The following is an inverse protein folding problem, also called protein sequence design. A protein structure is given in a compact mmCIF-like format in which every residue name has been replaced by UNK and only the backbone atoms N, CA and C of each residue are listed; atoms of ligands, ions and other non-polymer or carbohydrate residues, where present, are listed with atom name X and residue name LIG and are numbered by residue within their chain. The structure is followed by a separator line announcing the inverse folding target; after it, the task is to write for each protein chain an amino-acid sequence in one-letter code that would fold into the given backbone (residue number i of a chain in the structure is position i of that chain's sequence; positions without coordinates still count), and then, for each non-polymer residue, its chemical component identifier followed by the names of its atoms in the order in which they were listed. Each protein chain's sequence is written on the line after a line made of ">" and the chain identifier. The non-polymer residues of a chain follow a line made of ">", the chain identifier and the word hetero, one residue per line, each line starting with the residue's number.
data_IF_217031588556
#
_entry.id   IF_217031588556
#
_cell.length_a   1.000
_cell.length_b   1.000
_cell.length_c   1.000
_cell.angle_alpha   90.00
_cell.angle_beta   90.00
_cell.angle_gamma   90.00
#
_symmetry.space_group_name_H-M   'P 1'
#
loop_
_entity.id
_entity.type
_entity.pdbx_description
1 polymer ?
#
# COMPACT_ATOMS: atom_id res chain seq x y z
N UNK A 1 23.85 -2.76 -7.17
CA UNK A 1 22.79 -2.02 -6.11
C UNK A 1 21.49 -1.77 -7.71
N UNK A 2 20.68 -2.00 -7.09
CA UNK A 2 19.23 -1.76 -7.88
C UNK A 2 19.51 0.01 -8.33
N UNK A 3 19.66 0.61 -7.21
CA UNK A 3 19.80 2.15 -7.19
C UNK A 3 20.96 2.30 -8.46
N UNK A 4 22.25 1.90 -8.16
CA UNK A 4 23.09 1.62 -9.26
C UNK A 4 22.57 1.43 -10.90
N UNK A 5 21.69 0.45 -10.87
CA UNK A 5 21.37 0.27 -12.44
C UNK A 5 20.18 1.04 -12.51
N UNK A 6 19.35 1.41 -11.89
CA UNK A 6 18.95 2.97 -12.28
C UNK A 6 19.12 3.86 -13.00
N UNK A 7 20.40 4.02 -12.14
CA UNK A 7 21.46 5.67 -12.25
C UNK A 7 21.47 5.61 -13.60
N UNK A 8 22.08 4.35 -14.41
CA UNK A 8 22.49 4.24 -15.56
C UNK A 8 21.59 4.55 -16.73
N UNK A 9 19.96 4.58 -16.60
CA UNK A 9 19.35 5.17 -17.58
C UNK A 9 17.82 4.98 -16.82
N UNK A 10 17.95 6.23 -16.06
CA UNK A 10 16.30 6.01 -14.91
C UNK A 10 15.49 6.35 -15.87
N UNK A 11 15.11 6.82 -17.12
CA UNK A 11 13.85 6.98 -17.50
C UNK A 11 13.62 5.67 -18.54
N UNK A 12 14.39 4.88 -19.08
CA UNK A 12 14.84 3.70 -19.81
C UNK A 12 14.24 2.38 -18.67
N UNK A 13 14.96 2.86 -17.78
CA UNK A 13 14.25 1.64 -16.74
C UNK A 13 13.08 1.73 -15.86
N UNK A 14 12.89 3.01 -15.21
CA UNK A 14 11.61 3.05 -14.51
C UNK A 14 10.34 2.92 -15.46
N UNK A 15 10.80 4.55 -16.53
CA UNK A 15 9.14 4.29 -17.59
C UNK A 15 9.00 6.09 -17.53
N UNK A 16 8.43 6.23 -18.18
CA UNK A 16 8.02 8.00 -18.67
C UNK A 16 7.09 8.18 -17.53
N UNK A 17 6.37 7.47 -16.56
CA UNK A 17 5.62 8.05 -15.42
C UNK A 17 6.17 7.95 -14.30
N UNK A 18 7.48 7.82 -14.91
CA UNK A 18 8.21 7.99 -13.25
C UNK A 18 9.41 9.20 -13.19
N UNK A 19 9.85 9.87 -14.39
CA UNK A 19 10.24 11.25 -14.53
C UNK A 19 9.78 12.29 -13.81
N UNK A 20 8.34 12.42 -13.21
CA UNK A 20 7.62 13.49 -12.43
C UNK A 20 8.35 13.13 -10.97
N UNK A 21 8.75 11.99 -10.57
CA UNK A 21 9.56 12.03 -8.98
C UNK A 21 10.88 11.89 -9.18
N UNK A 22 11.42 12.18 -8.23
CA UNK A 22 13.18 12.17 -7.59
C UNK A 22 13.46 10.87 -7.28
N UNK A 23 13.24 10.10 -6.96
CA UNK A 23 12.93 8.35 -6.08
C UNK A 23 12.79 7.67 -6.35
N UNK A 24 12.78 6.33 -6.25
CA UNK A 24 11.75 5.44 -6.77
C UNK A 24 10.39 5.55 -6.56
N UNK A 25 9.66 5.40 -7.30
CA UNK A 25 8.20 5.88 -6.62
C UNK A 25 7.39 5.00 -5.85
N UNK A 26 7.42 3.75 -5.98
CA UNK A 26 6.90 2.91 -4.98
C UNK A 26 7.81 2.35 -3.88
N UNK A 27 6.63 1.72 -2.71
CA UNK A 27 7.22 0.87 -1.75
C UNK A 27 6.32 -0.15 -1.40
N UNK A 28 7.28 -0.94 -1.41
CA UNK A 28 6.27 -2.70 -1.28
C UNK A 28 6.74 -3.37 -0.29
N UNK A 29 6.26 -3.80 0.84
CA UNK A 29 6.39 -4.17 1.97
C UNK A 29 5.68 -5.95 2.09
N UNK A 30 6.05 -6.50 2.91
CA UNK A 30 5.34 -7.49 3.70
C UNK A 30 5.16 -7.15 5.22
N UNK A 31 4.01 -6.89 5.50
CA UNK A 31 3.78 -6.80 6.85
C UNK A 31 3.34 -8.05 7.68
N UNK A 32 4.61 -8.35 8.94
CA UNK A 32 3.91 -9.35 9.51
C UNK A 32 3.41 -8.68 10.84
N UNK A 33 1.99 -8.74 11.09
CA UNK A 33 1.79 -7.62 12.49
C UNK A 33 1.45 -8.75 13.39
N UNK A 34 2.39 -9.23 14.33
CA UNK A 34 2.26 -9.98 15.41
C UNK A 34 1.55 -9.22 16.62
N UNK A 35 1.40 -8.37 16.79
CA UNK A 35 0.77 -7.37 17.75
C UNK A 35 -0.38 -6.00 16.73
N UNK A 36 -0.91 -5.12 17.14
CA UNK A 36 -1.59 -4.32 16.66
C UNK A 36 -0.48 -3.06 16.06
N UNK A 37 -0.99 -2.69 15.24
CA UNK A 37 0.53 -1.03 14.79
C UNK A 37 -0.48 -0.20 15.26
N UNK A 38 0.25 1.44 15.40
CA UNK A 38 -0.47 2.71 15.79
C UNK A 38 -1.40 2.79 15.37
N UNK A 39 -2.44 3.50 15.32
CA UNK A 39 -3.70 4.37 15.02
C UNK A 39 -2.73 5.53 14.11
N UNK A 40 -3.00 5.67 12.77
CA UNK A 40 -2.47 6.69 12.07
C UNK A 40 -2.95 7.19 10.56
N UNK A 41 -2.35 8.31 10.07
CA UNK A 41 -2.86 8.89 8.96
C UNK A 41 -1.88 9.53 7.92
N UNK A 42 -2.24 9.84 6.77
CA UNK A 42 -0.90 9.99 6.17
C UNK A 42 -1.50 11.38 5.28
N UNK A 43 -0.49 12.23 4.68
CA UNK A 43 -1.30 13.32 4.66
C UNK A 43 -1.24 13.22 2.46
N UNK A 44 -1.74 13.79 1.55
CA UNK A 44 -1.67 13.87 -0.07
C UNK A 44 -0.39 14.85 0.00
N UNK A 45 -0.02 14.57 -1.38
CA UNK A 45 1.01 15.53 -1.96
C UNK A 45 1.35 16.61 -1.62
N UNK A 46 0.14 17.10 -1.82
CA UNK A 46 0.23 18.99 -1.70
C UNK A 46 0.72 19.28 -0.38
N UNK A 47 0.03 18.53 0.80
CA UNK A 47 0.44 18.88 2.45
C UNK A 47 1.72 18.16 2.64
N UNK A 48 2.25 17.09 2.00
CA UNK A 48 3.71 16.08 2.19
C UNK A 48 4.46 17.33 2.00
N UNK A 49 4.24 18.12 1.00
CA UNK A 49 5.63 18.65 0.05
C UNK A 49 5.76 19.89 0.82
N UNK A 50 4.73 20.50 1.51
CA UNK A 50 4.88 21.87 1.32
C UNK A 50 5.41 21.86 3.26
N UNK A 51 4.88 20.48 4.20
CA UNK A 51 5.42 20.50 5.37
C UNK A 51 6.33 19.80 5.86
N UNK A 52 6.49 18.82 4.68
CA UNK A 52 7.66 17.84 5.26
C UNK A 52 9.14 17.28 3.80
N UNK A 53 8.83 18.31 3.17
CA UNK A 53 9.21 17.96 1.79
C UNK A 53 9.41 16.65 1.06
N UNK A 54 8.21 15.44 1.40
CA UNK A 54 8.16 14.18 0.47
C UNK A 54 7.13 14.34 0.29
N UNK A 55 6.51 13.46 -0.89
CA UNK A 55 5.48 13.26 -0.98
C UNK A 55 4.39 12.50 -0.28
N UNK A 56 3.26 12.68 -0.59
CA UNK A 56 2.32 11.93 0.61
C UNK A 56 2.49 10.58 0.34
N UNK A 57 1.21 9.88 1.07
CA UNK A 57 1.21 8.19 1.10
C UNK A 57 -0.09 7.56 0.47
N UNK A 58 -0.66 7.62 0.05
CA UNK A 58 -1.91 6.36 -0.78
C UNK A 58 -1.09 5.02 -0.59
N UNK A 59 -2.06 4.27 -0.67
CA UNK A 59 -1.21 2.72 -0.39
C UNK A 59 -2.32 1.70 -0.07
N UNK A 60 -2.22 0.23 -1.05
CA UNK A 60 -3.16 -0.49 -1.04
C UNK A 60 -2.72 -1.53 0.05
N UNK A 61 -3.46 -2.31 0.52
CA UNK A 61 -3.42 -3.88 1.36
C UNK A 61 -3.83 -4.92 0.62
N UNK A 62 -3.02 -6.16 0.28
CA UNK A 62 -4.08 -7.53 0.69
C UNK A 62 -3.46 -8.22 1.34
N UNK A 63 -4.79 -9.10 2.26
CA UNK A 63 -4.63 -9.82 3.22
C UNK A 63 -4.08 -11.14 2.69
N UNK A 64 -3.12 -11.38 2.74
CA UNK A 64 -2.33 -12.47 2.80
C UNK A 64 -2.69 -13.50 3.74
N UNK A 65 -2.85 -13.49 5.10
CA UNK A 65 -3.30 -14.34 6.04
C UNK A 65 -3.88 -13.39 7.03
N UNK A 66 -4.76 -13.96 7.90
CA UNK A 66 -5.52 -13.46 8.78
C UNK A 66 -5.74 -14.09 9.95
N UNK A 67 -6.03 -14.08 11.77
CA UNK A 67 -5.92 -15.02 12.51
C UNK A 67 -7.53 -14.78 12.87
N UNK A 68 -7.79 -15.82 13.36
CA UNK A 68 -9.35 -15.90 13.70
C UNK A 68 -10.16 -14.37 14.71
N UNK A 69 -10.96 -13.62 14.45
CA UNK A 69 -11.45 -12.45 14.89
C UNK A 69 -9.92 -11.56 15.02
N UNK A 70 -9.25 -11.46 13.91
CA UNK A 70 -8.27 -10.59 13.40
C UNK A 70 -9.25 -9.15 12.56
N UNK A 71 -8.67 -8.18 12.64
CA UNK A 71 -9.42 -6.89 12.27
C UNK A 71 -8.59 -5.47 11.97
N UNK A 72 -8.59 -5.10 11.08
CA UNK A 72 -8.46 -3.44 10.90
C UNK A 72 -8.98 -2.50 11.53
N UNK A 73 -8.07 -0.98 11.95
CA UNK A 73 -9.13 -0.32 11.83
C UNK A 73 -9.20 0.52 10.41
N UNK A 74 -10.32 0.85 9.87
CA UNK A 74 -10.35 1.53 8.65
C UNK A 74 -11.52 2.42 8.38
N UNK A 75 -11.20 3.89 9.15
CA UNK A 75 -11.83 4.59 9.33
C UNK A 75 -12.06 4.89 10.86
N UNK A 76 -13.15 6.24 11.04
CA UNK A 76 -14.27 6.60 12.29
C UNK A 76 -15.32 6.12 11.87
N UNK A 77 -16.15 6.14 12.99
CA UNK A 77 -17.30 5.14 13.38
C UNK A 77 -17.99 5.94 12.44
N UNK A 78 -18.95 6.01 11.59
CA UNK A 78 -20.39 6.34 10.82
C UNK A 78 -20.83 7.43 11.84
N UNK A 79 -20.90 8.80 11.01
CA UNK A 79 -21.76 10.01 11.77
C UNK A 79 -20.53 10.58 12.19
N UNK A 80 -19.51 10.07 12.84
CA UNK A 80 -18.13 10.81 13.46
C UNK A 80 -17.69 12.38 12.90
N UNK A 81 -17.32 13.36 13.29
CA UNK A 81 -16.47 14.54 12.89
C UNK A 81 -15.19 14.32 13.22
N UNK A 82 -14.53 15.14 12.42
CA UNK A 82 -12.95 15.53 13.13
C UNK A 82 -12.73 16.25 14.40
N UNK A 83 -13.79 16.92 14.37
CA UNK A 83 -13.93 17.54 16.48
C UNK A 83 -14.24 17.02 16.97
N UNK A 84 -15.14 15.95 16.94
CA UNK A 84 -15.22 14.52 17.99
C UNK A 84 -14.28 13.97 18.02
N UNK A 85 -13.69 13.60 17.00
CA UNK A 85 -12.59 13.00 17.53
C UNK A 85 -11.39 13.61 17.58
N UNK A 86 -11.10 14.53 17.52
CA UNK A 86 -10.21 15.33 18.01
C UNK A 86 -10.29 15.50 19.88
N UNK A 87 -11.38 15.70 20.09
CA UNK A 87 -11.79 15.57 21.24
C UNK A 87 -11.66 14.45 22.05
N UNK A 88 -12.06 13.33 21.33
CA UNK A 88 -11.81 11.94 21.95
C UNK A 88 -10.03 11.65 22.01
N UNK A 89 -9.60 12.15 20.85
CA UNK A 89 -7.45 11.84 21.12
C UNK A 89 -7.53 12.51 22.50
N UNK A 90 -7.96 14.04 22.60
CA UNK A 90 -7.14 14.68 23.65
C UNK A 90 -7.77 13.73 25.24
N UNK A 91 -9.08 13.39 25.57
CA UNK A 91 -9.67 12.46 26.00
C UNK A 91 -8.97 11.11 26.50
N UNK A 92 -8.26 10.76 25.71
CA UNK A 92 -7.94 9.61 25.79
C UNK A 92 -8.57 8.60 24.86
N UNK A 93 -9.59 8.82 24.33
CA UNK A 93 -10.85 8.17 24.38
C UNK A 93 -10.60 7.64 22.45
N UNK A 94 -9.46 7.54 22.23
CA UNK A 94 -9.37 7.29 20.63
C UNK A 94 -10.21 6.27 20.17
N UNK A 95 -10.00 4.93 20.74
CA UNK A 95 -10.51 3.79 20.15
C UNK A 95 -11.93 3.88 20.29
N UNK A 96 -12.84 4.53 20.91
CA UNK A 96 -13.98 4.72 21.15
C UNK A 96 -14.86 4.99 19.90
N UNK A 97 -14.21 6.05 19.06
CA UNK A 97 -14.42 6.93 17.44
C UNK A 97 -13.89 5.92 16.13
N UNK A 98 -13.51 4.57 16.42
CA UNK A 98 -12.53 3.67 15.54
C UNK A 98 -13.53 2.56 15.10
N UNK A 99 -13.37 2.83 13.54
CA UNK A 99 -14.54 2.00 12.91
C UNK A 99 -13.66 0.62 12.63
N UNK A 100 -13.67 -0.50 13.34
CA UNK A 100 -12.83 -1.74 13.74
C UNK A 100 -13.33 -2.89 12.30
N UNK A 101 -13.09 -3.08 11.46
CA UNK A 101 -13.69 -4.18 10.37
C UNK A 101 -12.68 -5.26 10.42
N UNK A 102 -13.72 -6.75 10.45
CA UNK A 102 -13.30 -8.18 10.70
C UNK A 102 -12.57 -7.80 9.07
N UNK A 103 -11.20 -9.09 9.30
CA UNK A 103 -10.38 -9.28 7.83
C UNK A 103 -10.52 -10.29 7.40
N UNK A 104 -10.21 -10.72 6.45
CA UNK A 104 -10.00 -12.56 5.88
C UNK A 104 -8.96 -12.15 4.49
N UNK A 105 -8.23 -13.40 4.88
CA UNK A 105 -7.75 -14.13 3.39
C UNK A 105 -8.01 -13.40 1.95
N UNK A 106 -7.37 -12.32 1.35
CA UNK A 106 -7.63 -12.34 -0.39
C UNK A 106 -8.38 -10.92 -0.33
N UNK A 107 -8.76 -10.60 0.90
CA UNK A 107 -9.47 -8.83 0.96
C UNK A 107 -8.45 -8.03 0.65
N UNK A 108 -8.98 -7.08 0.28
CA UNK A 108 -8.11 -5.62 -0.40
C UNK A 108 -8.47 -4.49 0.30
N UNK A 109 -7.77 -3.74 0.84
CA UNK A 109 -8.15 -2.17 1.63
C UNK A 109 -7.13 -1.38 0.96
N UNK A 110 -8.00 -0.20 0.71
CA UNK A 110 -7.50 0.58 -0.01
C UNK A 110 -7.68 2.23 0.58
N UNK A 111 -5.99 2.61 1.37
CA UNK A 111 -6.16 3.23 2.42
C UNK A 111 -5.50 4.78 1.52
N UNK A 112 -6.41 5.67 1.00
CA UNK A 112 -6.37 6.94 0.48
C UNK A 112 -5.88 7.89 1.35
N UNK A 113 -4.78 8.82 1.02
CA UNK A 113 -4.16 9.87 1.84
C UNK A 113 -5.45 10.58 2.39
N UNK A 114 -5.34 10.41 4.16
CA UNK A 114 -6.30 11.33 4.82
C UNK A 114 -7.32 10.16 5.91
N UNK A 115 -6.96 9.18 5.42
CA UNK A 115 -7.95 7.70 6.13
C UNK A 115 -7.26 7.46 7.38
N UNK A 116 -7.84 7.34 8.31
CA UNK A 116 -7.30 6.87 9.52
C UNK A 116 -7.40 5.58 9.43
N UNK A 117 -6.38 4.76 9.90
CA UNK A 117 -6.22 3.69 9.61
C UNK A 117 -5.48 2.22 10.82
N UNK A 118 -5.49 1.34 10.38
CA UNK A 118 -4.24 0.35 11.41
C UNK A 118 -4.10 -0.86 11.09
N UNK A 119 -3.42 -1.86 11.29
CA UNK A 119 -3.08 -2.79 10.81
C UNK A 119 -3.01 -3.71 12.39
N UNK A 120 -4.20 -4.33 12.96
CA UNK A 120 -4.18 -5.37 13.73
C UNK A 120 -3.75 -6.38 14.35
N UNK A 121 -3.59 -6.94 15.01
CA UNK A 121 -2.58 -8.15 15.20
C UNK A 121 -3.11 -9.36 14.69
N UNK A 122 -2.35 -10.32 14.39
CA UNK A 122 -1.94 -11.21 13.27
C UNK A 122 -2.69 -11.11 12.17
N UNK A 123 -2.10 -10.63 11.54
CA UNK A 123 -2.47 -10.13 9.98
C UNK A 123 -1.34 -9.47 9.43
N UNK A 124 -1.23 -10.91 7.98
CA UNK A 124 0.02 -10.57 7.24
C UNK A 124 -0.36 -9.78 5.87
N UNK A 125 0.00 -8.86 5.74
CA UNK A 125 0.09 -8.01 4.71
C UNK A 125 0.61 -7.58 3.12
N UNK A 126 0.14 -7.97 1.99
CA UNK A 126 0.99 -7.16 1.19
C UNK A 126 0.79 -5.37 0.94
N UNK A 127 1.79 -4.68 1.37
CA UNK A 127 1.25 -3.52 0.93
C UNK A 127 2.00 -2.65 -0.08
N UNK A 128 1.49 -2.31 -0.86
CA UNK A 128 1.55 -1.18 -1.96
C UNK A 128 1.19 -0.13 -2.00
N UNK A 129 2.30 0.98 -1.60
CA UNK A 129 2.23 2.20 -1.80
C UNK A 129 3.04 3.39 -1.98
N UNK A 130 2.80 4.77 -2.57
CA UNK A 130 3.98 5.54 -2.62
C UNK A 130 4.87 5.78 -1.94
N UNK A 131 6.08 6.15 -2.27
CA UNK A 131 7.24 5.96 -1.45
C UNK A 131 7.89 7.10 -0.91
N UNK A 132 6.76 6.95 0.30
CA UNK A 132 7.18 7.94 1.55
C UNK A 132 7.01 7.48 2.92
N UNK A 133 7.62 8.03 3.59
CA UNK A 133 7.93 7.68 4.94
C UNK A 133 6.28 8.65 6.30
N UNK A 134 5.94 9.09 5.35
CA UNK A 134 5.29 10.42 6.43
C UNK A 134 4.82 9.07 7.26
N UNK A 135 4.65 9.87 8.26
CA UNK A 135 3.23 8.58 9.04
C UNK A 135 2.67 9.87 10.32
N UNK A 136 1.87 10.33 10.12
CA UNK A 136 1.15 10.93 11.89
C UNK A 136 -0.07 9.81 12.83
N UNK A 137 1.12 9.46 13.61
CA UNK A 137 0.51 8.53 14.71
C UNK A 137 -0.37 9.76 15.67
N UNK A 138 -1.54 8.88 15.47
CA UNK A 138 -2.69 9.21 16.54
C UNK A 138 -2.28 9.22 17.69
N UNK A 139 -2.51 7.64 18.16
CA UNK A 139 -2.08 6.99 19.15
C UNK A 139 -1.61 5.78 19.10
N UNK A 140 -1.27 5.52 20.54
CA UNK A 140 0.20 4.07 20.16
C UNK A 140 -0.01 3.14 21.40
N UNK A 141 -0.95 3.06 22.31
CA UNK A 141 -1.13 2.41 23.34
C UNK A 141 -0.84 2.68 24.25
N UNK A 142 -0.14 3.96 24.83
CA UNK A 142 0.91 3.97 25.64
C UNK A 142 2.27 3.23 25.74
N UNK A 143 2.49 2.43 24.23
CA UNK A 143 3.57 1.76 23.87
C UNK A 143 5.26 2.46 23.75
N UNK A 144 6.29 1.92 24.79
CA UNK A 144 7.36 2.42 24.84
C UNK A 144 8.16 1.83 23.93
N UNK A 145 8.71 2.54 23.08
CA UNK A 145 10.20 2.29 22.53
C UNK A 145 11.04 1.30 23.20
N UNK A 146 12.53 1.12 22.28
CA UNK A 146 13.51 0.86 22.78
C UNK A 146 14.35 1.35 23.75
N UNK A 147 14.10 2.30 23.46
CA UNK A 147 14.35 3.67 24.74
C UNK A 147 13.71 4.08 26.11
N UNK A 148 12.58 3.13 26.49
CA UNK A 148 11.68 3.05 27.22
C UNK A 148 10.77 4.18 27.23
N UNK A 149 11.11 5.34 25.92
CA UNK A 149 10.02 6.46 25.77
C UNK A 149 8.69 5.76 25.12
N UNK A 150 7.53 6.91 25.12
CA UNK A 150 6.45 6.28 24.23
C UNK A 150 7.12 7.12 22.90
N UNK A 151 6.10 6.37 21.95
CA UNK A 151 6.94 6.89 20.32
C UNK A 151 6.14 8.35 20.27
N UNK A 152 6.58 8.97 19.59
CA UNK A 152 6.06 10.56 19.11
C UNK A 152 5.01 10.40 18.47
N UNK A 153 3.98 11.21 19.03
CA UNK A 153 2.50 10.98 18.50
C UNK A 153 2.41 12.65 17.85
N UNK A 154 2.00 12.81 16.59
CA UNK A 154 1.43 13.75 15.67
C UNK A 154 0.46 14.44 15.26
N UNK A 155 -0.49 14.54 16.81
CA UNK A 155 -1.79 14.61 16.81
C UNK A 155 -2.36 16.11 15.90
N UNK A 156 -2.07 16.92 16.09
CA UNK A 156 -2.18 18.11 15.31
C UNK A 156 -2.16 18.26 14.00
N UNK A 157 -0.99 17.39 12.96
CA UNK A 157 -0.84 17.22 11.58
C UNK A 157 -1.52 16.22 11.48
N UNK A 158 -2.07 15.51 12.10
CA UNK A 158 -3.15 13.59 12.13
C UNK A 158 -4.66 14.65 11.78
N UNK A 159 -4.78 15.32 12.43
CA UNK A 159 -6.25 16.37 12.59
C UNK A 159 -6.47 16.98 11.37
N UNK A 160 -5.16 17.77 10.98
CA UNK A 160 -5.53 18.79 9.63
C UNK A 160 -5.78 17.89 8.24
N UNK A 161 -4.92 16.52 8.30
CA UNK A 161 -5.43 15.83 7.19
C UNK A 161 -5.99 14.86 6.67
N UNK A 162 -7.21 14.30 7.85
CA UNK A 162 -8.09 13.91 8.24
C UNK A 162 -8.89 13.82 7.25
N UNK A 163 -9.59 13.21 6.72
CA UNK A 163 -10.59 13.27 5.49
C UNK A 163 -11.52 12.23 5.90
N UNK A 164 -13.14 12.22 6.15
CA UNK A 164 -13.92 11.71 6.40
C UNK A 164 -14.04 11.28 4.66
N UNK A 165 -14.78 9.62 4.17
CA UNK A 165 -15.08 9.35 2.91
C UNK A 165 -15.85 7.80 3.39
N UNK A 166 -16.89 8.01 2.56
CA UNK A 166 -17.85 7.01 2.69
C UNK A 166 -17.06 5.75 1.79
N UNK A 167 -17.58 4.69 1.98
CA UNK A 167 -16.84 3.36 1.13
C UNK A 167 -17.17 4.26 -0.53
N UNK A 168 -18.12 4.64 -1.26
CA UNK A 168 -18.04 4.71 -2.71
C UNK A 168 -17.15 5.74 -2.74
N UNK A 169 -16.77 6.56 -2.38
CA UNK A 169 -15.63 8.25 -2.68
C UNK A 169 -14.41 6.86 -2.37
N UNK A 170 -14.31 5.95 -1.06
CA UNK A 170 -13.07 5.90 -1.62
C UNK A 170 -12.25 4.73 -2.78
N UNK A 171 -13.78 3.62 -3.33
CA UNK A 171 -13.56 2.76 -4.48
C UNK A 171 -13.83 3.67 -5.66
N UNK A 172 -14.09 5.15 -5.74
CA UNK A 172 -13.89 6.19 -6.90
C UNK A 172 -12.47 6.67 -6.83
N UNK A 173 -11.91 6.85 -5.72
CA UNK A 173 -10.23 6.93 -5.60
C UNK A 173 -9.93 5.90 -6.16
N UNK A 174 -10.05 4.28 -5.41
CA UNK A 174 -9.03 3.40 -5.51
C UNK A 174 -9.14 2.88 -7.08
N UNK A 175 -10.28 3.02 -7.93
CA UNK A 175 -9.97 3.17 -9.46
C UNK A 175 -10.59 4.23 -10.45
N UNK A 176 -9.98 5.42 -10.00
CA UNK A 176 -10.05 6.20 -10.86
C UNK A 176 -9.59 6.14 -11.95
N UNK A 177 -8.68 5.65 -12.52
CA UNK A 177 -7.68 4.91 -13.27
C UNK A 177 -8.41 4.19 -14.43
N UNK A 178 -9.07 3.79 -15.76
CA UNK A 178 -9.43 2.65 -16.20
C UNK A 178 -8.22 1.30 -16.14
N UNK A 179 -8.71 0.04 -16.10
CA UNK A 179 -8.07 -0.94 -16.28
C UNK A 179 -7.87 -1.56 -17.47
N UNK A 180 -7.19 -2.13 -17.64
CA UNK A 180 -6.83 -2.72 -19.17
C UNK A 180 -7.25 -3.73 -18.37
N UNK A 181 -7.66 -4.75 -19.71
CA UNK A 181 -8.35 -6.26 -19.70
C UNK A 181 -7.32 -7.08 -20.25
N UNK A 182 -6.39 -7.06 -19.28
CA UNK A 182 -4.91 -8.06 -19.66
C UNK A 182 -5.03 -9.83 -18.90
N UNK A 183 -5.76 -10.54 -18.23
CA UNK A 183 -6.35 -11.21 -17.63
C UNK A 183 -5.83 -10.89 -16.20
N UNK A 184 -5.22 -10.17 -15.59
CA UNK A 184 -5.40 -10.03 -14.47
C UNK A 184 -6.45 -9.44 -13.67
N UNK A 185 -6.53 -9.41 -12.51
CA UNK A 185 -8.14 -9.14 -11.64
C UNK A 185 -7.64 -7.62 -10.84
N UNK A 186 -7.72 -6.62 -11.40
CA UNK A 186 -7.79 -5.37 -10.87
C UNK A 186 -7.70 -5.10 -9.23
N UNK A 187 -6.86 -5.10 -8.27
CA UNK A 187 -6.87 -4.42 -7.42
C UNK A 187 -6.84 -3.44 -6.54
N UNK A 188 -6.27 -2.21 -7.19
CA UNK A 188 -6.45 -1.01 -7.20
C UNK A 188 -5.77 -0.44 -8.72
N UNK A 189 -6.51 0.52 -9.54
CA UNK A 189 -6.05 1.88 -10.47
C UNK A 189 -6.07 2.89 -10.05
N UNK A 190 -5.41 4.09 -9.66
CA UNK A 190 -5.22 4.92 -8.90
C UNK A 190 -4.32 6.45 -9.62
N UNK A 191 -4.32 7.49 -9.46
CA UNK A 191 -3.06 8.53 -9.96
C UNK A 191 -1.96 8.17 -9.79
N UNK A 192 -1.63 7.12 -8.75
CA UNK A 192 -0.32 6.65 -8.58
C UNK A 192 0.00 5.31 -8.97
N UNK A 193 -0.47 4.55 -8.96
CA UNK A 193 -0.06 2.93 -9.57
C UNK A 193 -1.47 2.29 -10.01
N UNK A 194 -1.05 1.37 -10.25
CA UNK A 194 -2.20 0.02 -11.16
C UNK A 194 -1.43 -1.07 -10.17
N UNK A 195 -2.22 -2.04 -9.51
CA UNK A 195 -2.13 -3.05 -8.37
C UNK A 195 -3.14 -4.11 -9.50
N UNK A 196 -2.65 -5.17 -9.78
CA UNK A 196 -3.23 -6.64 -10.21
C UNK A 196 -3.04 -7.54 -9.65
N UNK A 197 -4.14 -8.84 -9.31
CA UNK A 197 -3.43 -10.06 -9.14
C UNK A 197 -3.48 -11.16 -10.32
N UNK A 198 -2.88 -11.38 -10.31
CA UNK A 198 -2.96 -13.41 -11.60
C UNK A 198 -2.64 -14.51 -11.05
N UNK A 199 -3.61 -14.64 -11.08
CA UNK A 199 -3.67 -16.45 -10.54
C UNK A 199 -3.30 -17.44 -11.52
N UNK A 200 -2.15 -17.43 -11.78
CA UNK A 200 -1.46 -18.38 -12.70
C UNK A 200 -1.16 -19.77 -12.60
N UNK A 201 -2.14 -20.78 -13.88
CA UNK A 201 -1.85 -21.79 -13.55
C UNK A 201 -1.66 -22.58 -15.07
N UNK A 202 -0.20 -22.95 -15.36
CA UNK A 202 0.94 -22.70 -16.89
C UNK A 202 0.91 -21.64 -17.45
N UNK A 203 0.25 -20.86 -17.88
CA UNK A 203 1.43 -19.50 -18.07
C UNK A 203 0.33 -18.20 -18.19
N UNK A 204 1.14 -16.97 -17.61
CA UNK A 204 0.38 -15.49 -18.16
C UNK A 204 1.95 -15.07 -18.46
N UNK A 205 1.36 -14.14 -19.75
CA UNK A 205 2.14 -13.17 -19.88
C UNK A 205 1.70 -11.64 -19.54
N UNK A 206 2.97 -10.79 -18.75
CA UNK A 206 2.80 -9.58 -18.34
C UNK A 206 3.71 -8.70 -19.51
N UNK A 207 2.77 -7.33 -20.16
CA UNK A 207 3.50 -6.69 -21.09
C UNK A 207 4.29 -5.40 -19.95
N UNK A 208 5.75 -5.51 -19.97
CA UNK A 208 6.55 -4.28 -19.63
C UNK A 208 6.60 -3.14 -20.60
N UNK A 209 5.28 -2.36 -20.37
CA UNK A 209 5.65 -1.55 -21.22
C UNK A 209 6.67 -0.27 -21.22
N UNK A 210 6.63 0.40 -22.31
CA UNK A 210 7.77 1.93 -21.94
C UNK A 210 7.43 3.21 -20.64
N UNK A 211 5.89 2.97 -20.57
CA UNK A 211 5.31 3.76 -19.74
C UNK A 211 5.81 3.64 -18.10
N UNK A 212 6.15 1.92 -17.54
CA UNK A 212 6.08 1.60 -16.58
C UNK A 212 7.06 0.89 -16.59
N UNK A 213 8.20 0.20 -15.45
CA UNK A 213 8.37 -0.63 -14.54
C UNK A 213 6.99 -1.89 -14.21
N UNK A 214 7.44 -2.92 -13.99
CA UNK A 214 6.48 -3.86 -13.51
C UNK A 214 7.29 -4.43 -12.16
N UNK A 215 6.56 -3.92 -10.71
CA UNK A 215 7.39 -4.84 -9.36
C UNK A 215 6.06 -6.38 -9.72
N UNK A 216 6.82 -7.36 -9.55
CA UNK A 216 5.99 -8.54 -9.17
C UNK A 216 6.18 -9.54 -8.00
N UNK A 217 5.61 -9.20 -7.14
CA UNK A 217 5.08 -9.98 -6.13
C UNK A 217 4.82 -11.28 -6.01
N UNK A 218 5.26 -12.46 -5.44
CA UNK A 218 4.81 -13.42 -5.17
C UNK A 218 3.99 -13.89 -3.69
N UNK A 219 2.72 -14.15 -3.72
CA UNK A 219 2.22 -14.37 -2.79
C UNK A 219 2.15 -15.93 -2.56
N UNK A 220 2.05 -16.61 -3.56
CA UNK A 220 2.18 -18.34 -3.64
C UNK A 220 2.52 -18.57 -4.86
N UNK A 221 3.54 -20.37 -4.92
CA UNK A 221 4.44 -20.16 -5.95
C UNK A 221 4.72 -22.01 -5.45
N UNK A 222 3.88 -22.43 -7.06
CA UNK A 222 4.20 -24.09 -7.24
C UNK A 222 5.08 -24.23 -8.70
N UNK A 223 5.88 -24.43 -8.43
CA UNK A 223 7.47 -24.73 -9.81
C UNK A 223 7.07 -23.56 -10.84
N UNK A 224 7.06 -21.93 -10.16
CA UNK A 224 6.63 -21.30 -10.72
C UNK A 224 8.15 -20.29 -11.44
N UNK A 225 8.13 -19.51 -12.58
CA UNK A 225 9.02 -18.64 -12.39
C UNK A 225 8.77 -17.62 -13.42
N UNK A 226 9.47 -16.92 -13.08
CA UNK A 226 9.09 -15.19 -13.62
C UNK A 226 10.21 -14.87 -14.75
N UNK A 227 10.10 -14.84 -15.50
CA UNK A 227 11.02 -14.30 -16.93
C UNK A 227 11.91 -15.32 -17.15
N UNK A 228 11.59 -16.30 -16.38
CA UNK A 228 12.76 -17.63 -16.39
C UNK A 228 13.42 -18.27 -15.20
N UNK A 229 13.43 -17.37 -14.40
CA UNK A 229 14.05 -17.39 -13.03
C UNK A 229 12.67 -18.24 -11.74
N UNK A 230 13.70 -19.38 -11.18
CA UNK A 230 13.04 -19.82 -10.24
C UNK A 230 12.06 -18.98 -9.24
N UNK A 231 11.18 -19.07 -9.02
CA UNK A 231 10.34 -18.03 -7.80
C UNK A 231 9.47 -18.78 -7.13
N UNK A 232 9.46 -18.46 -6.13
CA UNK A 232 8.87 -18.72 -4.57
C UNK A 232 7.89 -17.62 -3.64
N UNK A 233 7.22 -18.04 -3.14
CA UNK A 233 6.51 -17.25 -2.21
C UNK A 233 7.65 -16.49 -1.18
N UNK A 234 6.91 -14.71 -1.43
CA UNK A 234 7.92 -13.99 -0.93
C UNK A 234 8.88 -13.56 -1.76
N UNK A 235 9.27 -13.92 -3.29
CA UNK A 235 10.16 -13.71 -3.67
C UNK A 235 9.37 -11.89 -4.39
N UNK A 236 10.62 -10.97 -5.02
CA UNK A 236 9.79 -10.10 -5.37
C UNK A 236 10.71 -9.58 -7.10
N UNK A 237 10.42 -9.69 -7.96
CA UNK A 237 10.97 -8.95 -9.28
C UNK A 237 10.73 -7.61 -9.70
N UNK A 238 11.34 -7.23 -9.95
CA UNK A 238 11.88 -5.89 -10.85
C UNK A 238 12.17 -5.80 -12.13
N UNK A 239 10.97 -5.82 -12.82
CA UNK A 239 10.92 -5.73 -14.30
C UNK A 239 11.03 -4.78 -15.13
N UNK A 240 12.31 -4.04 -15.67
CA UNK A 240 12.52 -2.72 -16.41
C UNK A 240 11.85 -1.94 -17.13
N UNK A 241 11.51 -1.36 -17.46
CA UNK A 241 10.40 -0.70 -18.62
C UNK A 241 10.78 -0.65 -19.61
N UNK A 242 9.84 -0.83 -21.02
CA UNK A 242 10.40 -1.67 -21.98
C UNK A 242 10.73 -3.18 -22.27
N UNK A 243 10.70 -3.52 -21.29
CA UNK A 243 11.05 -4.91 -21.20
C UNK A 243 9.98 -5.78 -22.39
N UNK A 244 9.25 -5.27 -22.53
CA UNK A 244 8.27 -6.18 -23.48
C UNK A 244 7.60 -7.28 -22.80
N UNK A 245 7.21 -8.10 -23.29
CA UNK A 245 6.54 -9.53 -22.85
C UNK A 245 7.47 -10.65 -21.69
N UNK A 246 7.13 -10.59 -21.05
CA UNK A 246 7.84 -11.40 -19.26
C UNK A 246 6.61 -12.26 -19.05
N UNK A 247 7.23 -14.03 -18.86
CA UNK A 247 6.51 -15.18 -19.02
C UNK A 247 6.27 -15.04 -17.09
N UNK A 248 5.46 -15.74 -16.68
CA UNK A 248 5.53 -16.09 -15.45
C UNK A 248 4.57 -17.48 -15.91
N UNK A 249 5.19 -18.43 -15.16
CA UNK A 249 5.19 -19.95 -15.75
C UNK A 249 4.92 -21.06 -14.75
N UNK A 250 3.84 -22.11 -14.82
CA UNK A 250 3.98 -22.89 -13.65
C UNK A 250 2.34 -22.81 -12.59
N UNK A 251 2.61 -22.69 -11.71
CA UNK A 251 1.29 -22.41 -10.48
C UNK A 251 1.50 -21.77 -9.51
N UNK A 252 1.06 -20.49 -9.75
CA UNK A 252 1.42 -18.69 -8.45
C UNK A 252 0.20 -17.81 -8.49
N UNK A 253 -0.26 -17.69 -7.62
CA UNK A 253 -0.46 -16.00 -7.43
C UNK A 253 0.18 -15.21 -7.36
N UNK A 254 0.40 -14.11 -8.38
CA UNK A 254 1.31 -12.77 -8.13
C UNK A 254 0.18 -11.55 -8.09
N UNK A 255 1.32 -10.23 -7.38
CA UNK A 255 0.60 -9.12 -7.63
C UNK A 255 1.61 -8.69 -8.27
N UNK A 256 1.19 -7.58 -9.40
CA UNK A 256 2.09 -6.78 -10.16
C UNK A 256 1.67 -5.40 -10.29
N UNK A 257 2.62 -4.42 -9.63
CA UNK A 257 2.57 -3.11 -9.81
C UNK A 257 2.90 -2.44 -10.86
N UNK A 258 2.54 -1.76 -11.32
CA UNK A 258 3.04 -0.58 -12.07
C UNK A 258 2.76 1.23 -11.56
N UNK A 259 3.64 1.80 -11.97
CA UNK A 259 3.48 3.37 -11.79
C UNK A 259 2.27 3.83 -12.87
N UNK A 260 1.52 5.09 -12.38
CA UNK A 260 0.51 5.57 -13.76
C UNK A 260 0.85 7.20 -14.01
#
# INVERSE_FOLDING_TARGET
>A
TMGEYIAEDRVGILGTNCEKYDRFPLLIKFIDAADRLSIQVHPDDEYGLKHEGEFGKTEMWYIMEAEEGARLVYGLKEGCTVEEFAKAVHEGRTEEMLNFVPVHKGEVYFIPSGQVHAIGAGILIAEIQQNSNITYRVYDYNRKGADGKPRQLHTEKALDVIKLRTTEEIDKIRFSKPDENDGGTALASCDYFTVKKYSVDGKVVLDAKADSFLSVLVLDAENCKVGGYDAKRGDSFFIPAGSGSVEVTGKADVIVSKVN
#
